data_IF_556801483127
#
_entry.id   IF_556801483127
#
_cell.length_a   1.000
_cell.length_b   1.000
_cell.length_c   1.000
_cell.angle_alpha   90.00
_cell.angle_beta   90.00
_cell.angle_gamma   90.00
#
_symmetry.space_group_name_H-M   'P 1'
#
loop_
_entity.id
_entity.type
_entity.pdbx_description
1 polymer ?
#
# COMPACT_ATOMS: atom_id res chain seq x y z
N UNK A 1 -20.62 5.37 -3.62
CA UNK A 1 -19.95 6.40 -3.57
C UNK A 1 -19.18 5.94 -4.88
N UNK A 2 -18.65 6.32 -6.09
CA UNK A 2 -18.05 6.30 -7.06
C UNK A 2 -16.43 6.96 -7.15
N UNK A 3 -15.34 5.69 -7.46
CA UNK A 3 -14.14 6.04 -7.15
C UNK A 3 -13.73 7.03 -8.17
N UNK A 4 -14.32 7.93 -8.55
CA UNK A 4 -14.21 8.62 -9.71
C UNK A 4 -13.11 9.74 -10.06
N UNK A 5 -12.00 9.88 -10.14
CA UNK A 5 -10.81 11.23 -10.37
C UNK A 5 -9.92 10.20 -10.31
N UNK A 6 -9.36 9.21 -10.77
CA UNK A 6 -8.01 9.18 -11.25
C UNK A 6 -7.52 9.75 -12.80
N UNK A 7 -8.18 10.25 -13.32
CA UNK A 7 -8.21 10.90 -14.44
C UNK A 7 -7.31 12.08 -14.92
N UNK A 8 -7.13 12.47 -13.49
CA UNK A 8 -6.38 13.74 -13.46
C UNK A 8 -5.17 13.61 -13.51
N UNK A 9 -3.99 13.92 -14.80
CA UNK A 9 -2.70 14.29 -15.02
C UNK A 9 -1.99 14.08 -13.66
N UNK A 10 -1.14 12.63 -13.20
CA UNK A 10 -0.11 13.46 -12.26
C UNK A 10 0.78 14.34 -12.31
N UNK A 11 1.12 15.02 -12.17
CA UNK A 11 2.38 16.00 -12.34
C UNK A 11 3.11 15.48 -10.92
N UNK A 12 4.40 15.16 -11.73
CA UNK A 12 5.47 14.93 -10.52
C UNK A 12 6.54 16.13 -10.55
N UNK A 13 7.13 16.83 -9.51
CA UNK A 13 7.73 17.65 -8.67
C UNK A 13 9.10 17.42 -9.60
N UNK A 14 9.75 17.57 -10.70
CA UNK A 14 11.49 17.00 -10.76
C UNK A 14 12.22 18.43 -11.69
N UNK A 15 13.00 18.48 -11.31
CA UNK A 15 14.14 19.29 -11.37
C UNK A 15 14.20 19.34 -13.27
N UNK A 16 14.66 20.39 -13.61
CA UNK A 16 15.12 20.81 -14.95
C UNK A 16 13.67 20.50 -15.90
N UNK A 17 13.85 21.61 -16.85
CA UNK A 17 12.48 22.31 -17.94
C UNK A 17 12.71 20.88 -18.90
N UNK A 18 12.41 20.02 -19.18
CA UNK A 18 12.15 19.07 -20.48
C UNK A 18 10.36 18.42 -20.02
N UNK A 19 9.57 18.58 -21.07
CA UNK A 19 8.17 17.74 -21.31
C UNK A 19 8.18 17.14 -20.21
N UNK A 20 6.87 17.19 -18.98
CA UNK A 20 6.33 16.55 -18.05
C UNK A 20 5.10 15.91 -19.21
N UNK A 21 5.99 14.58 -19.32
CA UNK A 21 5.18 13.40 -19.47
C UNK A 21 4.11 12.61 -18.63
N UNK A 22 2.86 13.27 -18.83
CA UNK A 22 1.47 12.79 -17.69
C UNK A 22 1.66 11.03 -18.23
N UNK A 23 2.29 10.29 -16.70
CA UNK A 23 1.93 8.54 -16.75
C UNK A 23 0.41 8.32 -17.08
N UNK A 24 0.02 8.30 -17.93
CA UNK A 24 -1.20 7.46 -18.67
C UNK A 24 -1.22 6.34 -17.74
N UNK A 25 -2.17 5.59 -16.75
CA UNK A 25 -2.19 4.52 -16.59
C UNK A 25 -3.21 3.95 -16.92
N UNK A 26 -3.63 2.80 -17.84
CA UNK A 26 -5.21 2.07 -18.89
C UNK A 26 -5.71 1.63 -17.46
N UNK A 27 -6.95 1.82 -17.48
CA UNK A 27 -8.08 1.15 -17.38
C UNK A 27 -8.45 -0.22 -18.15
N UNK A 28 -8.73 -1.23 -17.14
CA UNK A 28 -9.41 -2.63 -17.81
C UNK A 28 -10.37 -2.22 -19.16
N UNK A 29 -11.36 -1.45 -19.26
CA UNK A 29 -12.03 -1.47 -20.17
C UNK A 29 -11.14 -0.82 -21.15
N UNK A 30 -10.56 0.58 -21.23
CA UNK A 30 -9.25 0.79 -22.26
C UNK A 30 -8.63 -0.57 -23.01
N UNK A 31 -7.73 -1.41 -21.98
CA UNK A 31 -6.98 -2.30 -22.34
C UNK A 31 -7.94 -3.22 -23.64
N UNK A 32 -9.13 -3.35 -22.49
CA UNK A 32 -10.05 -4.48 -23.57
C UNK A 32 -10.93 -4.09 -24.80
N UNK A 33 -10.96 -2.83 -25.00
CA UNK A 33 -11.47 -2.04 -26.34
C UNK A 33 -10.24 -1.90 -27.08
N UNK A 34 -8.87 -1.67 -26.48
CA UNK A 34 -7.98 -2.21 -27.78
C UNK A 34 -7.43 -3.35 -27.82
N UNK A 35 -8.12 -4.65 -27.48
CA UNK A 35 -7.71 -6.27 -27.63
C UNK A 35 -6.64 -6.48 -27.11
N UNK A 36 -6.04 -5.76 -25.99
CA UNK A 36 -5.09 -5.93 -24.57
C UNK A 36 -5.61 -6.49 -23.82
N UNK A 37 -4.70 -7.21 -23.11
CA UNK A 37 -5.21 -8.09 -21.55
C UNK A 37 -3.75 -7.85 -20.94
N UNK A 38 -3.68 -7.42 -19.74
CA UNK A 38 -3.02 -6.96 -18.60
C UNK A 38 -2.62 -8.02 -17.96
N UNK A 39 -1.99 -8.30 -17.37
CA UNK A 39 -0.76 -9.60 -16.88
C UNK A 39 -1.42 -9.63 -15.60
N UNK A 40 -1.19 -7.94 -14.65
CA UNK A 40 -2.23 -7.69 -13.32
C UNK A 40 -3.07 -6.71 -13.15
N UNK A 41 -3.76 -6.65 -12.27
CA UNK A 41 -4.80 -5.32 -12.30
C UNK A 41 -4.18 -4.96 -11.25
N UNK A 42 -3.92 -3.86 -10.73
CA UNK A 42 -3.74 -2.83 -9.34
C UNK A 42 -4.99 -2.89 -8.97
N UNK A 43 -5.28 -3.16 -7.96
CA UNK A 43 -6.26 -2.60 -6.86
C UNK A 43 -5.80 -1.60 -6.14
N UNK A 44 -5.99 -0.49 -6.40
CA UNK A 44 -5.65 1.15 -5.70
C UNK A 44 -6.13 1.20 -4.38
N UNK A 45 -7.60 0.99 -4.59
CA UNK A 45 -8.22 1.03 -3.22
C UNK A 45 -8.83 2.42 -2.68
N UNK A 46 -9.16 2.08 -1.97
CA UNK A 46 -10.55 3.30 -1.28
C UNK A 46 -9.38 4.69 -0.21
N UNK A 47 -8.16 3.95 0.06
CA UNK A 47 -7.13 4.99 0.68
C UNK A 47 -6.06 5.84 -0.56
N UNK A 48 -5.85 4.76 -1.91
CA UNK A 48 -4.94 5.15 -2.50
C UNK A 48 -5.89 6.45 -3.51
N UNK A 49 -7.02 6.02 -3.80
CA UNK A 49 -7.94 6.84 -4.37
C UNK A 49 -7.96 8.03 -3.67
N UNK A 50 -8.44 8.51 -2.61
CA UNK A 50 -9.50 9.96 -2.14
C UNK A 50 -8.34 10.29 -0.96
N UNK A 51 -7.29 9.71 -0.67
CA UNK A 51 -6.31 10.05 1.46
C UNK A 51 -4.86 10.58 0.30
N UNK A 52 -4.98 12.42 0.52
CA UNK A 52 -3.69 13.05 -0.56
C UNK A 52 -2.13 11.93 -0.07
N UNK A 53 -1.96 11.79 1.14
CA UNK A 53 -0.91 10.53 1.55
C UNK A 53 -0.81 9.49 0.94
N UNK A 54 -1.75 8.64 0.90
CA UNK A 54 -1.59 7.50 0.08
C UNK A 54 -2.19 7.72 -1.83
N UNK A 55 -2.16 8.73 -1.67
CA UNK A 55 -2.12 8.81 -3.37
C UNK A 55 -0.38 8.56 -3.60
N UNK A 56 0.33 9.33 -2.71
CA UNK A 56 1.67 9.30 -3.54
C UNK A 56 2.01 7.42 -3.23
N UNK A 57 1.79 6.97 -2.59
CA UNK A 57 2.25 5.56 -2.36
C UNK A 57 1.37 4.86 -3.69
N UNK A 58 0.17 5.30 -4.00
CA UNK A 58 -0.21 5.05 -5.31
C UNK A 58 0.96 5.35 -6.71
N UNK A 59 1.11 6.38 -6.92
CA UNK A 59 1.52 7.28 -7.62
C UNK A 59 3.01 6.31 -7.81
N UNK A 60 3.70 6.17 -6.95
CA UNK A 60 4.91 5.41 -6.60
C UNK A 60 5.10 4.14 -7.29
N UNK A 61 3.98 3.24 -6.55
CA UNK A 61 4.24 1.98 -7.14
C UNK A 61 3.55 1.92 -8.49
N UNK A 62 2.93 3.01 -8.90
CA UNK A 62 2.36 2.82 -10.63
C UNK A 62 3.66 2.82 -11.39
N UNK A 63 4.72 3.97 -10.42
CA UNK A 63 5.66 4.33 -11.47
C UNK A 63 6.64 3.05 -11.96
N UNK A 64 6.85 2.57 -10.31
CA UNK A 64 7.59 0.81 -10.39
C UNK A 64 7.34 -0.08 -11.52
N UNK A 65 5.83 0.16 -11.13
CA UNK A 65 5.42 -1.18 -12.34
C UNK A 65 5.76 -0.85 -13.69
N UNK A 66 5.47 0.78 -14.44
CA UNK A 66 6.01 1.32 -15.44
C UNK A 66 7.60 0.96 -16.08
N UNK A 67 8.13 1.30 -14.68
CA UNK A 67 9.65 0.93 -15.24
C UNK A 67 10.18 -0.03 -15.09
N UNK A 68 9.52 -0.65 -14.53
CA UNK A 68 9.78 -2.46 -14.19
C UNK A 68 9.28 -3.25 -15.66
N UNK A 69 8.54 -2.25 -16.35
CA UNK A 69 7.99 -2.90 -17.94
C UNK A 69 6.43 -3.68 -18.01
N UNK A 70 6.29 -3.68 -16.72
CA UNK A 70 4.69 -4.95 -16.73
C UNK A 70 3.65 -4.09 -17.01
N UNK A 71 2.98 -5.26 -17.84
CA UNK A 71 1.68 -4.85 -18.46
C UNK A 71 0.56 -5.40 -17.40
N UNK A 72 0.21 -3.88 -16.36
CA UNK A 72 -0.96 -3.53 -15.90
C UNK A 72 -2.08 -2.81 -16.04
N UNK A 73 -3.36 -2.81 -15.59
CA UNK A 73 -4.39 -1.77 -15.11
C UNK A 73 -5.10 -1.40 -14.35
N UNK A 74 -5.90 -0.84 -14.27
CA UNK A 74 -6.62 -1.14 -12.83
C UNK A 74 -8.25 -0.64 -13.61
N UNK A 75 -9.38 -1.00 -12.38
CA UNK A 75 -10.45 -1.18 -12.72
C UNK A 75 -10.99 0.86 -12.87
N UNK A 76 -10.32 1.85 -12.34
CA UNK A 76 -10.35 3.60 -12.57
C UNK A 76 -12.28 3.50 -12.16
N UNK A 77 -13.33 3.94 -12.40
CA UNK A 77 -13.99 4.47 -12.00
C UNK A 77 -15.08 3.17 -11.61
N UNK A 78 -14.57 2.16 -11.89
CA UNK A 78 -15.30 0.71 -11.76
C UNK A 78 -14.98 0.07 -10.29
N UNK A 79 -14.10 0.50 -9.69
CA UNK A 79 -13.37 0.30 -8.24
C UNK A 79 -14.20 0.66 -6.97
N UNK A 80 -14.70 -0.25 -6.38
CA UNK A 80 -15.12 0.52 -5.48
C UNK A 80 -14.50 -0.45 -4.24
N UNK A 81 -15.24 0.28 -3.01
CA UNK A 81 -14.36 -0.38 -1.49
C UNK A 81 -14.79 -1.69 -1.59
N UNK A 82 -13.44 -2.39 -0.91
CA UNK A 82 -13.74 -3.95 -0.92
C UNK A 82 -14.69 -4.23 0.29
N UNK A 83 -15.22 -3.43 0.86
CA UNK A 83 -15.68 -3.62 1.97
C UNK A 83 -15.26 -4.06 3.18
N UNK A 84 -13.84 -3.55 3.45
CA UNK A 84 -13.12 -3.92 4.92
C UNK A 84 -13.52 -3.19 5.75
N UNK A 85 -13.65 -2.20 5.53
CA UNK A 85 -14.66 -1.14 7.03
C UNK A 85 -15.80 -1.71 7.51
N UNK A 86 -16.72 -1.98 6.34
CA UNK A 86 -18.04 -2.29 6.99
C UNK A 86 -18.20 -3.40 7.68
N UNK A 87 -17.64 -4.91 7.50
CA UNK A 87 -17.53 -5.97 7.90
C UNK A 87 -16.83 -6.11 9.66
N UNK A 88 -15.71 -5.32 9.38
CA UNK A 88 -14.99 -4.91 10.82
C UNK A 88 -15.98 -4.29 11.53
N UNK A 89 -16.44 -3.03 10.89
CA UNK A 89 -17.79 -2.17 11.80
C UNK A 89 -18.87 -3.15 12.42
N UNK A 90 -19.27 -4.32 12.08
CA UNK A 90 -20.38 -5.22 11.73
C UNK A 90 -21.56 -5.50 10.58
N UNK A 91 -21.04 -4.72 10.06
CA UNK A 91 -21.94 -4.55 9.12
C UNK A 91 -22.23 -5.55 8.02
N UNK A 92 -22.49 -6.57 8.35
CA UNK A 92 -22.03 -7.63 7.37
C UNK A 92 -22.98 -7.44 5.78
N UNK A 93 -23.80 -6.91 6.08
CA UNK A 93 -24.78 -6.82 4.71
C UNK A 93 -24.46 -5.64 3.51
N UNK A 94 -23.41 -4.82 3.75
CA UNK A 94 -23.08 -3.64 3.50
C UNK A 94 -22.29 -4.43 2.71
N UNK A 95 -20.94 -5.52 3.34
CA UNK A 95 -20.14 -5.82 3.20
C UNK A 95 -20.40 -7.00 1.91
N UNK A 96 -21.24 -7.33 2.11
CA UNK A 96 -21.71 -8.29 1.15
C UNK A 96 -22.29 -8.25 -0.61
N UNK A 97 -22.83 -7.00 -0.08
CA UNK A 97 -23.45 -6.27 -1.12
C UNK A 97 -22.26 -5.69 -1.96
N UNK A 98 -21.41 -4.99 -1.32
CA UNK A 98 -20.15 -4.61 -1.62
C UNK A 98 -19.15 -5.03 -2.63
N UNK A 99 -18.75 -6.41 -1.76
CA UNK A 99 -18.46 -7.57 -1.99
C UNK A 99 -18.94 -8.23 -3.59
N UNK A 100 -20.22 -8.63 -3.67
CA UNK A 100 -20.59 -8.88 -4.89
C UNK A 100 -20.74 -7.93 -5.67
N UNK A 101 -20.84 -6.80 -5.66
CA UNK A 101 -20.54 -5.82 -7.07
C UNK A 101 -18.93 -5.87 -7.82
N UNK A 102 -18.11 -5.96 -6.76
CA UNK A 102 -16.79 -5.70 -7.12
C UNK A 102 -16.47 -7.34 -8.13
N UNK A 103 -16.93 -8.62 -6.96
CA UNK A 103 -17.03 -9.92 -7.51
C UNK A 103 -17.59 -9.99 -9.25
N UNK A 104 -18.26 -9.51 -9.31
CA UNK A 104 -19.72 -9.03 -10.55
C UNK A 104 -18.65 -8.64 -11.68
N UNK A 105 -18.03 -7.12 -11.30
CA UNK A 105 -16.65 -6.93 -12.22
C UNK A 105 -15.60 -7.26 -12.75
N UNK A 106 -14.90 -7.75 -11.63
CA UNK A 106 -13.25 -8.64 -11.33
C UNK A 106 -13.55 -9.84 -12.48
N UNK A 107 -14.73 -10.57 -12.45
CA UNK A 107 -15.24 -11.58 -13.13
C UNK A 107 -15.58 -11.36 -14.33
N UNK A 108 -16.32 -10.30 -14.70
CA UNK A 108 -16.92 -9.27 -16.50
C UNK A 108 -15.16 -9.09 -16.89
N UNK A 109 -14.21 -9.03 -16.03
CA UNK A 109 -13.08 -8.75 -16.82
C UNK A 109 -12.10 -10.28 -16.86
N UNK A 110 -12.67 -11.27 -16.05
CA UNK A 110 -11.92 -12.44 -16.19
C UNK A 110 -10.80 -12.43 -15.65
N UNK A 111 -10.30 -11.65 -14.71
CA UNK A 111 -9.37 -11.53 -13.63
C UNK A 111 -8.65 -12.35 -13.22
N UNK A 112 -7.70 -12.90 -13.01
CA UNK A 112 -6.60 -13.85 -12.80
C UNK A 112 -5.70 -13.38 -11.35
N UNK A 113 -5.28 -12.37 -11.42
CA UNK A 113 -3.91 -11.91 -10.74
C UNK A 113 -4.46 -10.23 -10.38
N UNK A 114 -4.02 -9.80 -9.31
CA UNK A 114 -4.73 -8.79 -8.21
C UNK A 114 -3.05 -8.50 -7.59
N UNK A 115 -2.39 -7.13 -7.79
CA UNK A 115 -2.05 -6.76 -6.74
C UNK A 115 -2.27 -5.37 -5.71
N UNK A 116 -2.22 -4.98 -4.94
CA UNK A 116 -2.60 -3.84 -3.80
C UNK A 116 -1.36 -3.65 -3.02
N UNK A 117 -1.48 -2.14 -2.72
CA UNK A 117 -0.34 -1.56 -1.50
C UNK A 117 -1.24 -1.64 -0.29
N UNK A 118 -2.41 -2.13 -0.15
CA UNK A 118 -3.35 -2.08 1.14
C UNK A 118 -3.55 -3.70 1.62
N UNK A 119 -2.83 -3.89 2.46
CA UNK A 119 -3.01 -4.84 3.39
C UNK A 119 -4.29 -5.79 3.84
N UNK A 120 -5.65 -4.51 3.85
CA UNK A 120 -6.57 -4.68 4.37
C UNK A 120 -7.52 -5.18 3.17
N UNK A 121 -7.71 -4.72 1.75
CA UNK A 121 -7.89 -4.99 0.30
C UNK A 121 -7.32 -6.46 0.30
N UNK A 122 -6.12 -6.79 0.45
CA UNK A 122 -5.26 -7.88 0.23
C UNK A 122 -6.19 -9.27 0.98
N UNK A 123 -6.40 -8.85 2.25
CA UNK A 123 -7.03 -9.97 3.17
C UNK A 123 -8.59 -10.25 2.46
N UNK A 124 -9.11 -9.27 1.88
CA UNK A 124 -10.12 -9.46 1.79
C UNK A 124 -10.61 -10.21 0.53
N UNK A 125 -9.69 -9.44 -0.59
CA UNK A 125 -9.86 -10.22 -1.78
C UNK A 125 -9.46 -11.71 -1.75
N UNK A 126 -8.35 -11.90 -1.09
CA UNK A 126 -7.54 -13.03 -1.11
C UNK A 126 -8.23 -14.20 -0.13
N UNK A 127 -8.79 -14.18 1.12
CA UNK A 127 -9.15 -14.59 2.30
C UNK A 127 -10.61 -14.91 2.37
N UNK A 128 -11.70 -13.23 2.43
CA UNK A 128 -12.97 -13.34 2.37
C UNK A 128 -13.53 -13.59 1.28
N UNK A 129 -13.41 -12.72 -0.41
CA UNK A 129 -13.71 -12.98 -1.46
C UNK A 129 -14.42 -14.58 -1.75
N UNK A 130 -13.31 -15.40 -1.56
CA UNK A 130 -13.92 -16.77 -2.12
C UNK A 130 -14.87 -17.17 -1.44
N UNK A 131 -14.90 -16.98 -0.41
CA UNK A 131 -16.61 -17.75 0.30
C UNK A 131 -18.23 -16.87 -0.25
N UNK A 132 -17.43 -16.19 -1.41
CA UNK A 132 -18.77 -15.10 -2.09
C UNK A 132 -18.45 -15.27 -3.52
N UNK A 133 -17.79 -16.25 -4.22
CA UNK A 133 -17.49 -16.65 -5.12
C UNK A 133 -16.25 -16.07 -6.08
N UNK A 134 -15.39 -14.95 -5.06
CA UNK A 134 -14.55 -14.49 -6.03
C UNK A 134 -12.82 -14.88 -5.59
N UNK A 135 -12.58 -15.57 -6.93
CA UNK A 135 -11.30 -16.44 -6.49
C UNK A 135 -10.20 -15.89 -7.74
N UNK A 136 -9.25 -15.15 -6.69
CA UNK A 136 -8.13 -14.42 -7.74
C UNK A 136 -6.58 -14.61 -6.89
N UNK A 137 -5.50 -15.08 -7.82
CA UNK A 137 -4.11 -14.37 -7.44
C UNK A 137 -4.13 -13.34 -6.85
N UNK A 138 -3.86 -13.05 -5.60
CA UNK A 138 -3.81 -12.05 -4.70
C UNK A 138 -2.56 -11.86 -3.91
N UNK A 139 -1.91 -10.49 -4.16
CA UNK A 139 -0.49 -10.33 -4.42
C UNK A 139 -0.42 -9.20 -3.25
N UNK A 140 0.30 -8.67 -1.92
CA UNK A 140 0.57 -7.71 -1.59
C UNK A 140 1.81 -7.00 -2.27
N UNK A 141 2.04 -5.90 -2.46
CA UNK A 141 3.00 -4.88 -3.17
C UNK A 141 4.34 -5.19 -2.90
N UNK A 142 4.69 -5.44 -1.35
CA UNK A 142 5.92 -5.98 -0.95
C UNK A 142 6.55 -7.22 -1.54
N UNK A 143 5.32 -8.53 -1.48
CA UNK A 143 5.79 -9.45 -2.22
C UNK A 143 6.33 -9.31 -4.00
N UNK A 144 5.59 -8.56 -4.38
CA UNK A 144 5.59 -8.18 -5.87
C UNK A 144 6.63 -7.63 -5.88
N UNK A 145 7.29 -6.75 -5.40
CA UNK A 145 8.23 -5.94 -5.21
C UNK A 145 9.44 -6.66 -5.34
N UNK A 146 9.49 -7.85 -4.00
CA UNK A 146 10.47 -8.71 -4.34
C UNK A 146 10.54 -9.27 -5.04
N UNK A 147 10.06 -10.19 -5.53
CA UNK A 147 10.12 -11.06 -6.91
C UNK A 147 10.10 -9.82 -8.51
N UNK A 148 9.93 -8.92 -8.51
CA UNK A 148 10.37 -7.94 -9.52
C UNK A 148 12.07 -7.47 -9.20
N UNK A 149 12.57 -7.52 -8.01
CA UNK A 149 13.63 -7.41 -7.70
C UNK A 149 14.74 -8.57 -8.53
N UNK A 150 14.32 -9.58 -7.59
CA UNK A 150 14.57 -10.81 -7.56
C UNK A 150 14.78 -11.42 -9.34
N UNK A 151 13.67 -10.92 -10.33
CA UNK A 151 13.62 -11.08 -11.34
C UNK A 151 14.80 -10.09 -12.10
N UNK A 152 15.44 -9.25 -11.26
CA UNK A 152 15.79 -8.01 -11.93
C UNK A 152 15.88 -6.69 -12.72
N UNK A 153 13.97 -6.68 -13.04
CA UNK A 153 13.17 -5.91 -13.24
C UNK A 153 12.68 -4.99 -12.78
N UNK A 154 13.42 -4.45 -11.30
CA UNK A 154 13.80 -3.27 -10.34
C UNK A 154 15.19 -3.55 -10.46
N UNK A 155 15.86 -2.41 -11.30
CA UNK A 155 17.59 -2.12 -10.64
C UNK A 155 17.59 -0.49 -9.49
N UNK A 156 18.11 -0.85 -8.53
CA UNK A 156 18.20 -0.06 -7.34
C UNK A 156 19.89 0.53 -8.40
N UNK A 157 19.76 1.64 -8.19
CA UNK A 157 21.40 2.56 -8.40
C UNK A 157 22.03 2.49 -6.95
N UNK A 158 23.39 2.17 -7.38
CA UNK A 158 24.59 2.20 -6.21
C UNK A 158 24.51 3.02 -5.42
N UNK A 159 24.18 4.53 -6.03
CA UNK A 159 23.84 6.17 -5.43
C UNK A 159 22.64 6.65 -5.00
N UNK A 160 21.94 5.25 -4.59
CA UNK A 160 20.44 5.63 -3.76
C UNK A 160 20.93 6.21 -2.59
N UNK A 161 19.75 7.71 -2.24
CA UNK A 161 19.89 8.72 -1.04
C UNK A 161 19.42 7.45 -0.43
N UNK A 162 19.66 6.30 0.17
CA UNK A 162 19.17 5.80 1.01
C UNK A 162 20.15 4.99 1.86
N UNK A 163 21.19 4.72 1.19
CA UNK A 163 22.46 3.97 1.14
C UNK A 163 23.24 4.35 2.57
N UNK A 164 23.63 3.56 3.80
CA UNK A 164 24.04 3.44 4.66
C UNK A 164 23.03 4.42 5.79
N UNK A 165 22.17 4.60 5.25
CA UNK A 165 20.84 4.82 6.50
C UNK A 165 20.27 3.95 6.88
N UNK A 166 19.67 4.39 8.81
CA UNK A 166 19.12 3.59 9.26
C UNK A 166 17.32 3.44 8.97
N UNK A 167 16.73 2.39 9.11
CA UNK A 167 15.51 2.71 9.30
C UNK A 167 14.53 1.33 9.64
N UNK A 168 13.37 1.92 10.86
CA UNK A 168 13.15 0.84 10.96
C UNK A 168 11.45 0.40 10.45
N UNK A 169 10.53 -0.90 10.45
CA UNK A 169 9.95 -1.20 9.67
C UNK A 169 8.84 -1.47 10.95
N UNK A 170 7.52 -0.98 10.30
CA UNK A 170 6.01 -1.42 11.30
C UNK A 170 5.72 -2.40 10.31
N UNK A 171 5.63 -3.46 10.75
CA UNK A 171 4.52 -4.60 10.36
C UNK A 171 3.40 -4.36 10.59
N UNK A 172 2.72 -4.19 9.47
CA UNK A 172 1.20 -4.08 9.37
C UNK A 172 0.25 -5.41 9.81
N UNK A 173 -0.61 -5.14 10.40
CA UNK A 173 -1.26 -6.54 11.57
C UNK A 173 -1.84 -7.54 10.08
N UNK A 174 -2.61 -6.72 8.92
CA UNK A 174 -2.96 -7.58 8.29
C UNK A 174 -2.08 -8.43 7.18
N UNK A 175 -1.23 -7.60 6.69
CA UNK A 175 -0.10 -8.19 6.49
C UNK A 175 0.69 -9.62 7.03
N UNK A 176 1.32 -8.99 8.22
CA UNK A 176 1.79 -9.88 8.96
C UNK A 176 1.12 -11.44 9.93
N UNK A 177 0.48 -10.53 10.71
CA UNK A 177 -0.35 -11.27 11.70
C UNK A 177 -1.66 -12.03 10.92
N UNK A 178 -2.58 -11.73 10.13
CA UNK A 178 -3.47 -12.25 9.62
C UNK A 178 -2.74 -13.18 8.38
N UNK A 179 -1.74 -12.94 7.65
CA UNK A 179 -1.07 -13.47 6.41
C UNK A 179 0.21 -14.13 6.65
N UNK A 180 1.15 -13.69 7.57
CA UNK A 180 2.06 -14.14 7.79
C UNK A 180 3.14 -13.86 6.97
N UNK A 181 3.38 -12.89 6.66
CA UNK A 181 4.52 -11.87 5.72
C UNK A 181 4.59 -11.05 6.38
N UNK A 182 6.12 -11.52 7.07
CA UNK A 182 7.01 -10.66 7.35
C UNK A 182 8.08 -10.54 6.71
N UNK A 183 8.37 -11.73 5.92
CA UNK A 183 9.87 -11.95 5.51
C UNK A 183 10.05 -10.44 3.76
N UNK A 184 9.17 -10.33 3.01
CA UNK A 184 8.99 -9.88 2.04
C UNK A 184 9.54 -8.30 2.09
N UNK A 185 8.56 -7.40 2.73
CA UNK A 185 8.78 -6.26 3.00
C UNK A 185 10.26 -6.17 3.66
N UNK A 186 11.03 -7.38 4.01
CA UNK A 186 12.82 -7.10 4.88
C UNK A 186 13.39 -6.95 3.48
N UNK A 187 13.52 -8.11 3.22
CA UNK A 187 13.90 -8.13 1.57
C UNK A 187 14.05 -7.16 0.85
N UNK A 188 12.84 -6.45 0.61
CA UNK A 188 12.67 -5.02 -0.13
C UNK A 188 13.88 -4.02 0.53
N UNK A 189 13.20 -3.99 1.69
CA UNK A 189 14.04 -2.83 2.24
C UNK A 189 15.54 -3.51 2.38
N UNK A 190 16.44 -4.61 2.36
CA UNK A 190 17.42 -4.91 2.34
C UNK A 190 18.08 -4.64 1.11
N UNK A 191 17.27 -4.73 -0.32
CA UNK A 191 17.64 -4.07 -1.13
C UNK A 191 17.98 -2.50 -1.87
N UNK A 192 17.39 -2.22 -0.58
CA UNK A 192 18.07 -0.87 -0.35
C UNK A 192 19.73 -0.29 0.16
N UNK A 193 20.50 -1.26 1.11
CA UNK A 193 21.90 -1.16 1.68
C UNK A 193 21.65 0.24 3.01
N UNK A 194 20.27 -0.56 3.29
CA UNK A 194 19.77 0.64 4.49
C UNK A 194 20.02 -0.72 5.98
N UNK A 195 20.26 0.15 6.98
CA UNK A 195 20.51 -0.74 8.37
C UNK A 195 18.65 -0.73 8.84
N UNK A 196 18.45 -2.21 9.17
CA UNK A 196 16.94 -2.25 9.63
C UNK A 196 17.02 -2.53 11.03
N UNK A 197 16.60 -1.66 11.76
CA UNK A 197 16.63 -1.28 13.08
C UNK A 197 15.08 -2.28 13.55
N UNK A 198 14.88 -2.79 13.87
CA UNK A 198 13.41 -3.69 14.73
C UNK A 198 12.97 -2.72 16.20
N UNK A 199 11.62 -2.70 16.01
CA UNK A 199 11.35 -2.33 16.85
C UNK A 199 11.05 -3.15 17.78
N UNK A 200 10.68 -3.05 19.13
CA UNK A 200 10.92 -3.98 20.39
C UNK A 200 9.47 -5.16 19.93
N UNK A 201 8.50 -4.61 19.37
CA UNK A 201 7.41 -5.51 19.14
C UNK A 201 7.21 -5.55 17.84
N UNK A 202 7.71 -6.38 16.94
CA UNK A 202 7.70 -6.45 15.54
C UNK A 202 7.39 -8.08 15.09
N UNK A 203 7.45 -8.37 13.69
CA UNK A 203 6.92 -9.67 13.32
C UNK A 203 5.38 -10.31 14.01
N UNK A 204 5.19 -11.01 14.50
CA UNK A 204 4.10 -11.45 15.09
C UNK A 204 3.46 -10.87 16.13
N UNK A 205 4.38 -10.37 16.77
CA UNK A 205 4.33 -9.36 18.33
C UNK A 205 4.41 -7.86 17.97
N UNK A 206 4.27 -7.49 16.97
CA UNK A 206 3.88 -6.28 16.52
C UNK A 206 2.63 -5.49 16.53
N UNK A 207 2.88 -4.38 17.72
CA UNK A 207 2.04 -3.45 18.14
C UNK A 207 1.25 -2.92 16.40
N UNK A 208 -0.38 -2.89 16.82
CA UNK A 208 -1.26 -2.19 15.86
C UNK A 208 -1.08 -0.78 15.60
N UNK A 209 -1.33 0.02 14.27
CA UNK A 209 -1.07 1.34 14.37
C UNK A 209 -2.18 1.67 15.09
N UNK A 210 -3.35 1.35 14.90
CA UNK A 210 -4.83 1.99 15.80
C UNK A 210 -5.18 2.13 14.72
N UNK A 211 -5.79 1.70 13.47
CA UNK A 211 -6.52 2.26 12.47
C UNK A 211 -7.51 1.10 12.05
N UNK A 212 -7.32 -0.37 12.12
CA UNK A 212 -8.21 -1.50 11.93
C UNK A 212 -9.11 -1.02 12.78
N UNK A 213 -10.09 -2.22 12.18
CA UNK A 213 -11.31 -2.86 13.01
C UNK A 213 -12.08 -1.47 12.48
N UNK A 214 -12.19 -0.54 11.55
CA UNK A 214 -13.25 0.53 11.20
C UNK A 214 -12.68 1.72 12.49
N UNK A 215 -11.70 1.57 13.27
CA UNK A 215 -11.21 2.76 13.94
C UNK A 215 -10.95 4.15 13.85
N UNK A 216 -10.11 4.12 12.51
CA UNK A 216 -10.04 5.13 11.90
C UNK A 216 -11.24 5.96 11.26
N UNK A 217 -12.46 5.29 11.49
CA UNK A 217 -13.95 6.15 10.82
C UNK A 217 -14.97 6.28 12.09
N UNK A 218 -14.27 6.00 13.13
CA UNK A 218 -15.20 6.21 14.51
C UNK A 218 -14.75 7.27 15.28
N UNK A 219 -15.30 7.91 16.51
CA UNK A 219 -15.21 8.69 17.49
C UNK A 219 -14.03 8.20 17.82
N UNK A 220 -13.44 8.36 18.39
CA UNK A 220 -11.94 8.26 19.19
C UNK A 220 -12.58 7.95 20.53
N UNK A 221 -12.36 6.80 21.03
CA UNK A 221 -12.76 6.13 22.48
C UNK A 221 -11.76 6.46 23.57
N UNK A 222 -12.18 6.94 24.99
CA UNK A 222 -11.18 7.60 25.94
C UNK A 222 -11.14 6.52 26.74
N UNK A 223 -9.53 7.03 26.84
CA UNK A 223 -8.63 6.68 27.00
C UNK A 223 -7.26 6.92 27.65
N UNK A 224 -6.35 6.33 28.24
CA UNK A 224 -4.83 6.83 28.40
C UNK A 224 -4.10 7.50 27.75
N UNK A 225 -3.13 6.94 26.77
CA UNK A 225 -3.30 6.71 25.34
C UNK A 225 -3.53 6.33 23.97
N UNK A 226 -3.33 7.42 23.02
CA UNK A 226 -4.01 5.96 21.72
C UNK A 226 -2.57 5.38 21.43
N UNK A 227 -3.27 4.35 20.41
CA UNK A 227 -2.60 2.86 19.83
C UNK A 227 -1.20 3.53 18.72
N UNK A 228 -1.77 4.42 18.76
CA UNK A 228 -0.73 5.17 17.26
C UNK A 228 0.27 5.97 17.95
N UNK A 229 0.01 6.55 19.02
CA UNK A 229 0.73 7.74 19.53
C UNK A 229 2.06 6.46 20.38
N UNK A 230 1.88 5.49 21.13
CA UNK A 230 2.27 4.15 21.45
C UNK A 230 2.91 3.50 20.70
N UNK A 231 2.63 3.68 19.37
CA UNK A 231 3.85 2.61 18.24
C UNK A 231 4.23 3.27 17.74
N UNK A 232 4.18 4.84 17.74
CA UNK A 232 5.12 5.60 17.04
C UNK A 232 6.07 6.06 17.94
N UNK A 233 6.02 5.85 19.45
CA UNK A 233 7.36 6.09 20.52
C UNK A 233 8.08 4.80 20.84
N UNK A 234 7.43 3.41 20.16
CA UNK A 234 8.38 2.29 19.68
C UNK A 234 9.16 2.40 18.23
N UNK A 235 8.76 3.23 17.44
CA UNK A 235 9.18 3.36 16.36
C UNK A 235 10.97 4.83 16.28
N UNK A 236 10.11 5.42 17.56
CA UNK A 236 11.47 6.76 17.61
C UNK A 236 11.91 6.28 18.74
N UNK A 237 11.72 5.64 19.69
CA UNK A 237 12.96 4.64 20.59
C UNK A 237 14.43 3.73 19.78
N UNK A 238 14.00 3.28 18.55
CA UNK A 238 14.76 2.61 17.66
C UNK A 238 16.23 3.44 16.69
N UNK A 239 15.81 5.14 17.25
CA UNK A 239 16.65 5.96 16.44
C UNK A 239 16.97 5.82 15.05
N UNK A 240 16.15 5.31 14.22
CA UNK A 240 16.60 5.25 12.85
C UNK A 240 15.90 6.69 12.31
N UNK A 241 16.57 6.50 11.00
CA UNK A 241 16.58 7.75 10.21
C UNK A 241 15.11 8.00 9.21
N UNK A 242 14.17 6.73 9.39
CA UNK A 242 13.00 6.44 8.21
C UNK A 242 11.78 5.14 8.87
N UNK A 243 10.98 5.61 9.23
CA UNK A 243 9.87 4.48 9.62
C UNK A 243 9.12 4.01 8.18
N UNK A 244 10.04 3.10 7.67
CA UNK A 244 9.20 2.38 6.85
C UNK A 244 7.60 1.42 7.32
N UNK A 245 6.66 1.49 6.64
CA UNK A 245 5.45 1.10 6.00
C UNK A 245 4.94 0.48 5.06
N UNK A 246 3.99 -0.93 4.64
CA UNK A 246 4.07 -0.69 4.02
C UNK A 246 1.86 -1.47 3.95
N UNK A 247 1.67 -0.16 4.32
CA UNK A 247 -0.23 -0.39 4.37
C UNK A 247 -0.16 1.76 4.44
N UNK A 248 -1.05 2.06 3.61
CA UNK A 248 -1.16 3.56 3.33
C UNK A 248 -1.88 3.94 4.84
N UNK A 249 -3.11 3.09 5.86
CA UNK A 249 -3.46 3.37 6.74
C UNK A 249 -2.64 3.39 8.08
N UNK A 250 -1.57 2.53 8.28
CA UNK A 250 -0.60 2.62 8.82
C UNK A 250 0.35 3.75 8.94
N UNK A 251 0.65 3.96 7.16
CA UNK A 251 1.48 5.36 6.95
C UNK A 251 0.58 6.44 7.72
N UNK A 252 -0.67 6.41 7.86
CA UNK A 252 -1.58 7.71 7.93
C UNK A 252 -1.05 8.09 9.50
N UNK A 253 -1.14 7.04 10.35
CA UNK A 253 -1.42 6.46 11.21
C UNK A 253 0.16 7.14 12.42
N UNK A 254 1.00 6.19 11.89
CA UNK A 254 2.30 6.83 12.37
C UNK A 254 2.82 7.70 12.36
N UNK A 255 2.41 8.66 10.69
CA UNK A 255 2.99 10.09 10.59
C UNK A 255 2.15 11.14 11.34
N UNK A 256 0.75 10.90 11.47
CA UNK A 256 -0.23 11.44 12.89
C UNK A 256 0.73 11.33 14.37
N UNK A 257 1.02 9.95 14.45
CA UNK A 257 1.34 9.76 15.65
C UNK A 257 2.56 9.92 16.23
N UNK A 258 3.85 10.33 14.89
CA UNK A 258 5.07 10.72 15.16
C UNK A 258 5.28 11.98 15.55
N UNK A 259 4.45 13.03 14.33
CA UNK A 259 3.86 14.99 14.36
C UNK A 259 3.45 14.83 15.87
N UNK A 260 3.04 14.28 16.63
CA UNK A 260 2.03 14.95 17.63
C UNK A 260 3.08 14.67 18.85
N UNK A 261 4.29 14.15 18.66
CA UNK A 261 5.29 14.11 19.85
C UNK A 261 6.04 15.13 20.21
N UNK A 262 6.96 15.84 19.17
CA UNK A 262 8.06 16.88 19.09
C UNK A 262 8.03 17.45 18.09
N UNK A 263 8.45 18.78 17.89
CA UNK A 263 8.73 18.98 17.18
C UNK A 263 10.50 18.82 16.53
N UNK A 264 10.99 18.65 17.35
CA UNK A 264 12.62 17.63 17.29
C UNK A 264 12.76 16.61 17.02
N UNK A 265 11.55 15.41 16.60
CA UNK A 265 11.56 14.74 16.08
C UNK A 265 11.11 14.56 14.38
N UNK A 266 12.74 14.32 13.69
CA UNK A 266 13.12 14.67 12.35
C UNK A 266 12.55 13.45 11.53
N UNK A 267 11.89 12.15 12.00
CA UNK A 267 11.57 11.13 11.49
C UNK A 267 10.71 10.92 10.40
N UNK A 268 10.99 10.66 9.30
CA UNK A 268 9.86 10.41 8.08
C UNK A 268 9.18 9.36 8.25
N UNK A 269 8.02 8.96 7.78
CA UNK A 269 7.35 8.23 7.59
C UNK A 269 7.04 8.12 5.89
N UNK A 270 7.83 6.86 5.71
CA UNK A 270 7.50 6.37 3.99
C UNK A 270 6.83 5.35 4.16
N UNK A 271 6.22 5.07 2.62
CA UNK A 271 5.58 3.38 2.18
C UNK A 271 7.19 3.23 0.99
N UNK A 272 7.16 1.70 1.43
CA UNK A 272 8.43 0.78 0.66
C UNK A 272 8.00 1.20 -0.85
N UNK A 273 7.16 1.16 -1.28
CA UNK A 273 7.07 1.78 -2.79
C UNK A 273 7.73 3.49 -2.75
N UNK A 274 7.25 4.15 -1.98
CA UNK A 274 7.88 5.50 -2.65
C UNK A 274 9.58 5.55 -2.42
N UNK A 275 10.02 3.95 -1.52
CA UNK A 275 11.66 4.28 -1.25
C UNK A 275 11.93 3.82 -2.62
N UNK A 276 11.39 2.74 -3.05
CA UNK A 276 11.71 2.15 -4.03
C UNK A 276 11.79 2.63 -5.30
N UNK A 277 10.71 3.34 -5.75
CA UNK A 277 10.57 4.34 -6.82
C UNK A 277 11.17 5.68 -6.57
N UNK A 278 12.27 5.82 -5.86
CA UNK A 278 13.07 6.85 -5.41
C UNK A 278 14.31 6.16 -6.02
N UNK A 279 14.73 5.01 -5.53
CA UNK A 279 16.37 4.37 -5.79
C UNK A 279 16.39 3.57 -6.94
N UNK A 280 15.09 3.78 -7.31
CA UNK A 280 15.32 2.94 -9.03
C UNK A 280 15.98 3.95 -9.96
N UNK A 281 16.89 3.78 -10.81
CA UNK A 281 17.45 4.18 -12.38
C UNK A 281 16.38 4.98 -13.19
#
# INVERSE_FOLDING_TARGET
MHLGNLHQTIEMPGQNKHKKVAMKVNTMAEMIASGQTPEVLFWVGCAGSFDQRAQKITKAFATILDKAGVNYAILGKEEACTGDPARRAGNEFMFQMMAYQNIQILNGYSIKKIVTTCPHCFNILKNEYPALGGNYEVIHHTQFLQELIEQGKIKITDSNEWKGKSITYHDSCYLGRANEIYEAPRKVLESLDMELREMKRCKSKGLCCGAGGAQMFKEEEKGDKRVNMERADEAIETNSDFVASACPFCNTMLTDGIKNRNEEVNTEVLDIAEMIAKAMQ
#
